data_IF_311857711532
#
_entry.id   IF_311857711532
#
_cell.length_a   1.000
_cell.length_b   1.000
_cell.length_c   1.000
_cell.angle_alpha   90.00
_cell.angle_beta   90.00
_cell.angle_gamma   90.00
#
_symmetry.space_group_name_H-M   'P 1'
#
loop_
_entity.id
_entity.type
_entity.pdbx_description
1 polymer ?
#
# COMPACT_ATOMS: atom_id res chain seq x y z
N UNK A 1 -15.44 15.64 -11.60
CA UNK A 1 -15.30 14.24 -12.34
C UNK A 1 -14.66 13.26 -11.24
N UNK A 2 -14.08 13.59 -10.71
CA UNK A 2 -13.49 12.45 -9.71
C UNK A 2 -14.60 12.30 -8.49
N UNK A 3 -15.20 13.13 -8.19
CA UNK A 3 -16.02 13.29 -6.96
C UNK A 3 -17.23 13.21 -6.98
N UNK A 4 -17.71 12.58 -8.28
CA UNK A 4 -18.94 12.71 -9.19
C UNK A 4 -19.01 11.03 -9.46
N UNK A 5 -17.88 10.31 -9.76
CA UNK A 5 -17.99 9.08 -10.22
C UNK A 5 -17.95 8.34 -9.07
N UNK A 6 -16.72 8.49 -8.44
CA UNK A 6 -16.70 7.43 -6.99
C UNK A 6 -17.86 6.88 -6.18
N UNK A 7 -18.52 8.14 -5.84
CA UNK A 7 -19.91 7.53 -5.06
C UNK A 7 -20.84 7.49 -5.74
N UNK A 8 -20.89 7.55 -7.07
CA UNK A 8 -21.96 6.90 -7.68
C UNK A 8 -22.82 5.38 -7.46
N UNK A 9 -23.95 5.56 -7.05
CA UNK A 9 -23.90 4.46 -6.48
C UNK A 9 -24.88 3.23 -8.02
N UNK A 10 -25.27 4.36 -9.01
CA UNK A 10 -25.71 3.43 -10.01
C UNK A 10 -24.52 3.35 -11.40
N UNK A 11 -22.75 3.47 -10.96
CA UNK A 11 -21.74 2.74 -10.79
C UNK A 11 -21.19 2.04 -10.37
N UNK A 12 -21.82 0.79 -9.47
CA UNK A 12 -20.64 0.76 -8.35
C UNK A 12 -19.61 -0.04 -9.33
N UNK A 13 -18.22 0.55 -9.25
CA UNK A 13 -16.90 0.15 -9.10
C UNK A 13 -16.54 -0.43 -8.17
N UNK A 14 -16.75 -1.84 -8.24
CA UNK A 14 -16.63 -2.66 -6.96
C UNK A 14 -14.93 -2.64 -6.74
N UNK A 15 -15.27 -2.67 -5.24
CA UNK A 15 -13.36 -2.11 -4.97
C UNK A 15 -12.86 -3.05 -5.46
N UNK A 16 -12.57 -4.32 -5.77
CA UNK A 16 -11.95 -5.35 -6.19
C UNK A 16 -11.99 -5.24 -7.65
N UNK A 17 -12.75 -4.64 -8.53
CA UNK A 17 -12.14 -4.05 -10.15
C UNK A 17 -11.17 -3.33 -10.04
N UNK A 18 -10.99 -2.11 -9.11
CA UNK A 18 -10.38 -1.52 -8.53
C UNK A 18 -8.37 -1.76 -8.57
N UNK A 19 -8.80 -2.78 -7.43
CA UNK A 19 -7.67 -3.54 -6.87
C UNK A 19 -6.82 -5.02 -7.45
N UNK A 20 -7.86 -5.56 -9.05
CA UNK A 20 -7.19 -6.14 -10.08
C UNK A 20 -5.82 -5.71 -10.80
N UNK A 21 -4.76 -6.00 -10.61
CA UNK A 21 -3.68 -6.10 -11.54
C UNK A 21 -2.72 -4.80 -11.18
N UNK A 22 -3.25 -4.77 -9.66
CA UNK A 22 -2.24 -3.78 -8.61
C UNK A 22 -0.84 -3.36 -8.75
N UNK A 23 0.21 -4.35 -8.98
CA UNK A 23 1.29 -4.78 -9.38
C UNK A 23 1.75 -4.00 -10.17
N UNK A 24 0.61 -3.93 -11.46
CA UNK A 24 1.04 -3.47 -12.63
C UNK A 24 1.07 -2.11 -12.69
N UNK A 25 0.34 -1.74 -11.74
CA UNK A 25 -0.81 0.04 -11.71
C UNK A 25 0.41 0.67 -10.62
N UNK A 26 0.97 0.30 -9.63
CA UNK A 26 1.69 1.14 -8.54
C UNK A 26 3.05 2.00 -9.22
N UNK A 27 3.92 1.35 -9.73
CA UNK A 27 4.68 1.72 -10.54
C UNK A 27 4.70 3.13 -11.13
N UNK A 28 3.79 2.63 -12.17
CA UNK A 28 2.89 3.59 -13.10
C UNK A 28 2.21 5.18 -12.34
N UNK A 29 1.43 4.54 -11.52
CA UNK A 29 0.92 5.49 -10.67
C UNK A 29 1.07 6.60 -9.76
N UNK A 30 2.49 5.88 -9.40
CA UNK A 30 3.11 6.84 -7.67
C UNK A 30 4.71 6.74 -8.66
N UNK A 31 4.92 6.06 -9.36
CA UNK A 31 6.57 5.74 -9.45
C UNK A 31 7.57 7.14 -9.89
N UNK A 32 6.51 8.00 -10.75
CA UNK A 32 6.99 8.89 -11.23
C UNK A 32 6.85 10.07 -10.12
N UNK A 33 6.22 10.24 -9.62
CA UNK A 33 5.88 11.34 -8.76
C UNK A 33 7.05 10.88 -7.81
N UNK A 34 7.52 9.72 -7.20
CA UNK A 34 8.59 9.50 -6.46
C UNK A 34 9.52 9.72 -7.11
N UNK A 35 9.81 9.31 -8.22
CA UNK A 35 11.48 9.94 -8.69
C UNK A 35 11.39 11.78 -9.00
N UNK A 36 10.31 12.26 -9.21
CA UNK A 36 9.81 13.86 -9.49
C UNK A 36 10.48 14.18 -7.84
N UNK A 37 10.17 13.44 -6.48
CA UNK A 37 10.85 14.09 -5.57
C UNK A 37 12.13 13.69 -5.20
N UNK A 38 12.56 12.51 -5.78
CA UNK A 38 14.47 12.01 -5.68
C UNK A 38 15.11 12.80 -6.20
N UNK A 39 14.43 13.36 -7.70
CA UNK A 39 15.46 14.27 -8.27
C UNK A 39 15.23 15.79 -8.20
N UNK A 40 14.10 16.47 -6.83
CA UNK A 40 14.02 17.70 -6.76
C UNK A 40 15.05 18.06 -5.43
N UNK A 41 15.88 18.94 -5.79
CA UNK A 41 16.82 19.85 -4.38
C UNK A 41 15.91 20.03 -3.42
N UNK A 42 14.93 20.79 -3.98
CA UNK A 42 13.87 20.96 -2.33
C UNK A 42 13.44 20.11 -2.19
N UNK A 43 13.15 19.00 -2.32
CA UNK A 43 11.63 18.29 -1.81
C UNK A 43 12.68 16.68 -0.92
N UNK A 44 11.82 16.68 -0.10
CA UNK A 44 12.45 15.00 0.28
C UNK A 44 11.27 13.84 -0.01
N UNK A 45 11.82 13.18 -0.15
CA UNK A 45 10.96 12.02 -0.61
C UNK A 45 10.02 11.35 0.78
N UNK A 46 10.80 11.94 2.75
CA UNK A 46 10.14 11.53 3.41
C UNK A 46 9.12 12.67 3.70
N UNK A 47 8.88 13.23 3.08
CA UNK A 47 7.46 14.80 2.76
C UNK A 47 6.54 14.14 2.11
N UNK A 48 6.56 12.32 1.51
CA UNK A 48 5.15 12.51 1.34
C UNK A 48 4.76 11.17 2.18
N UNK A 49 3.33 11.79 2.68
CA UNK A 49 2.64 10.88 3.22
C UNK A 49 1.69 9.92 2.73
N UNK A 50 0.73 10.48 1.21
CA UNK A 50 -0.32 9.78 1.14
C UNK A 50 0.16 8.11 0.22
N UNK A 51 1.41 8.79 -0.53
CA UNK A 51 1.77 7.64 -1.57
C UNK A 51 2.26 6.55 -0.45
N UNK A 52 3.13 6.54 0.21
CA UNK A 52 3.90 5.19 1.13
C UNK A 52 2.33 4.92 1.84
N UNK A 53 1.33 5.47 2.35
CA UNK A 53 0.28 4.72 3.44
C UNK A 53 -0.25 4.41 2.21
N UNK A 54 -0.75 4.56 0.69
CA UNK A 54 -1.09 3.57 -0.37
C UNK A 54 -0.03 2.91 -0.74
N UNK A 55 1.13 2.84 -0.78
CA UNK A 55 1.74 1.40 -0.71
C UNK A 55 1.35 0.50 0.47
N UNK A 56 1.66 0.72 2.05
CA UNK A 56 1.16 0.24 2.91
C UNK A 56 -0.38 -0.51 2.91
N UNK A 57 -1.33 0.36 2.53
CA UNK A 57 -2.51 -0.47 2.09
C UNK A 57 -2.57 -1.34 1.46
N UNK A 58 -1.95 -1.11 0.62
CA UNK A 58 -1.94 -2.31 -1.06
C UNK A 58 -1.25 -3.60 -0.08
N UNK A 59 -0.27 -3.41 0.70
CA UNK A 59 0.61 -4.71 1.09
C UNK A 59 -0.18 -5.04 2.21
N UNK A 60 -1.50 -4.70 3.18
CA UNK A 60 -2.09 -4.74 4.26
C UNK A 60 -3.40 -5.58 3.37
N UNK A 61 -3.71 -5.21 2.14
CA UNK A 61 -4.74 -5.45 1.24
C UNK A 61 -4.28 -7.22 0.71
N UNK A 62 -2.56 -6.87 0.60
CA UNK A 62 -2.22 -8.43 0.15
C UNK A 62 -2.42 -9.79 1.12
N UNK A 63 -2.47 -9.30 2.38
CA UNK A 63 -2.79 -10.32 3.53
C UNK A 63 -4.14 -11.25 3.55
N UNK A 64 -4.96 -10.35 2.40
CA UNK A 64 -6.43 -11.06 2.06
C UNK A 64 -7.57 -11.28 3.80
N UNK A 65 -7.20 -10.01 4.51
CA UNK A 65 -7.82 -10.04 5.71
C UNK A 65 -8.76 -8.86 5.98
N UNK A 66 -9.68 -8.61 5.87
CA UNK A 66 -10.11 -7.50 6.30
C UNK A 66 -10.35 -6.49 7.47
N UNK A 67 -10.62 -5.56 7.82
CA UNK A 67 -10.48 -4.35 9.13
C UNK A 67 -11.08 -5.63 10.33
N UNK A 68 -12.07 -6.40 9.78
CA UNK A 68 -12.69 -6.95 10.88
C UNK A 68 -12.00 -8.19 11.57
N UNK A 69 -10.92 -8.53 10.67
CA UNK A 69 -10.38 -10.02 10.78
C UNK A 69 -10.77 -10.89 9.89
N UNK A 70 -11.38 -10.98 8.93
CA UNK A 70 -12.23 -11.93 7.96
C UNK A 70 -11.59 -11.71 7.18
N UNK A 71 -11.32 -13.29 6.38
CA UNK A 71 -10.86 -13.80 4.86
C UNK A 71 -11.49 -13.18 3.96
N UNK A 72 -10.87 -12.91 2.77
CA UNK A 72 -11.59 -12.22 1.72
C UNK A 72 -10.57 -12.91 0.55
N UNK A 73 -11.42 -13.03 -0.35
CA UNK A 73 -10.31 -13.33 -1.74
C UNK A 73 -10.03 -11.71 -2.89
N UNK A 74 -8.83 -12.28 -2.68
CA UNK A 74 -7.76 -11.00 -3.33
C UNK A 74 -8.34 -11.41 -5.55
N UNK A 75 -7.86 -9.88 -5.29
CA UNK A 75 -8.46 -9.59 -6.61
C UNK A 75 -7.35 -10.40 -7.55
N UNK A 76 -7.58 -10.85 -8.93
CA UNK A 76 -6.66 -10.86 -10.08
C UNK A 76 -5.73 -9.93 -10.18
N UNK A 77 -4.55 -10.68 -10.15
CA UNK A 77 -2.96 -9.58 -10.16
C UNK A 77 -1.86 -10.61 -10.30
N UNK A 78 -1.14 -10.31 -12.24
CA UNK A 78 0.04 -11.58 -13.00
C UNK A 78 1.24 -11.85 -12.07
N UNK A 79 1.27 -11.07 -10.48
CA UNK A 79 2.53 -10.76 -9.27
C UNK A 79 1.78 -11.64 -8.22
N UNK A 80 0.41 -12.04 -7.99
CA UNK A 80 -0.50 -12.44 -6.70
C UNK A 80 0.70 -13.99 -6.49
N UNK A 81 0.97 -14.56 -6.84
CA UNK A 81 1.97 -15.75 -6.24
C UNK A 81 2.91 -15.63 -5.67
N UNK A 82 3.64 -14.66 -6.35
CA UNK A 82 5.18 -14.03 -6.18
C UNK A 82 4.94 -12.99 -4.96
N UNK A 83 3.83 -11.89 -4.90
CA UNK A 83 3.63 -11.45 -3.81
C UNK A 83 3.15 -11.72 -2.58
N UNK A 84 2.51 -13.17 -2.63
CA UNK A 84 1.84 -13.75 -1.55
C UNK A 84 2.89 -14.73 -0.66
N UNK A 85 4.08 -14.82 -1.29
CA UNK A 85 5.11 -15.45 -0.67
C UNK A 85 5.90 -14.51 0.59
N UNK A 86 6.08 -13.27 0.22
CA UNK A 86 6.33 -12.07 0.70
C UNK A 86 5.71 -11.99 2.04
N UNK A 87 4.23 -12.06 1.85
CA UNK A 87 3.36 -11.85 3.34
C UNK A 87 2.97 -12.77 3.84
N UNK A 88 3.47 -13.89 3.79
CA UNK A 88 3.06 -15.65 4.63
C UNK A 88 3.44 -14.95 5.78
N UNK A 89 4.69 -14.73 6.70
CA UNK A 89 4.94 -14.47 7.56
C UNK A 89 4.53 -13.14 8.49
N UNK A 90 3.84 -12.28 7.86
CA UNK A 90 2.83 -11.20 8.39
C UNK A 90 1.75 -11.82 8.45
N UNK A 91 1.12 -11.27 10.36
CA UNK A 91 0.39 -11.84 11.21
C UNK A 91 -0.67 -10.06 11.57
N UNK A 92 -1.61 -10.23 11.88
CA UNK A 92 -2.52 -8.78 12.60
C UNK A 92 -2.39 -9.59 13.77
N UNK A 93 -1.85 -8.11 14.78
CA UNK A 93 -1.77 -8.44 16.23
C UNK A 93 -0.78 -8.89 16.61
N UNK A 94 0.57 -9.02 16.11
CA UNK A 94 1.50 -9.76 16.31
C UNK A 94 2.71 -8.68 16.05
N UNK A 95 4.06 -8.92 16.57
CA UNK A 95 5.26 -8.41 15.96
C UNK A 95 5.44 -8.94 15.12
N UNK A 96 6.04 -8.18 13.59
CA UNK A 96 6.23 -8.59 12.43
C UNK A 96 8.07 -8.32 12.06
N UNK A 97 8.56 -9.40 11.90
CA UNK A 97 9.77 -9.36 10.56
C UNK A 97 9.13 -8.92 9.66
N UNK A 98 9.74 -6.89 9.19
CA UNK A 98 9.58 -6.61 7.92
C UNK A 98 10.86 -6.85 7.07
N UNK A 99 11.67 -7.95 7.20
CA UNK A 99 12.47 -8.10 6.29
C UNK A 99 12.77 -8.58 4.70
N UNK A 100 11.53 -9.28 4.91
CA UNK A 100 10.99 -9.64 3.65
C UNK A 100 10.43 -8.96 2.58
N UNK A 101 9.12 -7.82 3.45
CA UNK A 101 8.69 -6.70 3.07
C UNK A 101 9.83 -5.62 2.30
N UNK A 102 10.64 -5.33 3.15
CA UNK A 102 12.18 -4.50 2.47
C UNK A 102 11.99 -5.03 1.27
N UNK A 103 12.48 -6.10 1.30
CA UNK A 103 13.47 -6.60 -0.29
C UNK A 103 12.39 -6.87 -1.52
N UNK A 104 10.79 -7.10 -1.31
CA UNK A 104 9.90 -6.58 -2.37
C UNK A 104 9.99 -5.09 -2.19
N UNK A 105 10.10 -4.05 -1.30
CA UNK A 105 10.38 -2.99 -1.38
C UNK A 105 11.31 -2.44 -2.54
N UNK A 106 12.29 -3.38 -2.70
CA UNK A 106 13.66 -2.90 -3.43
C UNK A 106 13.42 -2.75 -4.73
N UNK A 107 12.17 -4.15 -5.40
CA UNK A 107 11.59 -4.55 -6.49
C UNK A 107 10.96 -3.15 -7.46
N UNK A 108 11.68 -2.59 -8.46
CA UNK A 108 11.95 -1.14 -9.07
C UNK A 108 10.80 -1.85 -10.46
N UNK A 109 10.55 -3.08 -10.98
CA UNK A 109 9.74 -3.37 -11.39
C UNK A 109 8.17 -3.53 -11.15
N UNK A 110 8.37 -3.11 -9.81
CA UNK A 110 6.77 -3.15 -9.35
C UNK A 110 6.07 -1.50 -9.27
N UNK A 111 7.28 -1.34 -8.69
CA UNK A 111 7.70 0.27 -7.69
C UNK A 111 7.87 1.31 -9.42
N UNK A 112 8.76 1.04 -9.74
CA UNK A 112 9.07 2.11 -10.93
C UNK A 112 10.44 3.10 -10.30
N UNK A 113 10.85 2.12 -8.99
CA UNK A 113 11.87 2.61 -8.16
C UNK A 113 12.01 2.00 -7.10
N UNK A 114 13.56 1.83 -6.49
CA UNK A 114 13.53 1.10 -5.49
C UNK A 114 13.43 1.83 -4.15
N UNK A 115 12.40 1.59 -3.82
CA UNK A 115 12.28 2.41 -2.54
C UNK A 115 12.89 2.26 -1.26
N UNK A 116 13.64 1.37 -0.73
CA UNK A 116 14.58 1.12 0.12
C UNK A 116 15.83 2.18 0.25
N UNK A 117 16.10 2.40 -1.20
CA UNK A 117 17.70 3.24 -1.94
C UNK A 117 17.32 4.33 -1.28
N UNK A 118 15.87 4.74 -1.77
CA UNK A 118 15.42 5.94 -1.83
C UNK A 118 14.53 6.29 -0.25
N UNK A 119 14.88 5.70 0.64
CA UNK A 119 14.57 5.95 2.60
C UNK A 119 13.07 6.29 2.21
N UNK A 120 12.07 5.52 1.56
CA UNK A 120 10.82 5.31 1.73
C UNK A 120 10.24 4.34 2.43
N UNK A 121 10.58 2.79 2.62
CA UNK A 121 10.48 1.87 3.16
C UNK A 121 10.42 1.60 4.71
N UNK A 122 10.95 2.68 5.26
CA UNK A 122 10.92 2.70 6.57
C UNK A 122 9.04 3.22 6.99
N UNK A 123 8.78 4.02 6.20
CA UNK A 123 7.55 5.17 6.27
C UNK A 123 6.65 4.33 6.10
N UNK A 124 6.65 3.25 5.14
CA UNK A 124 5.78 2.07 4.43
C UNK A 124 5.59 1.18 5.62
N UNK A 125 6.92 0.43 6.17
CA UNK A 125 6.79 -0.43 7.25
C UNK A 125 6.39 0.25 8.68
N UNK A 126 6.57 1.30 8.94
CA UNK A 126 5.76 2.03 10.06
C UNK A 126 4.02 2.40 9.87
N UNK A 127 3.57 2.25 8.39
CA UNK A 127 2.30 2.36 8.37
C UNK A 127 1.69 1.18 8.32
N UNK A 128 2.53 -0.03 7.47
CA UNK A 128 2.14 -1.28 7.65
C UNK A 128 1.96 -1.83 8.88
N UNK A 129 2.56 -1.41 9.63
CA UNK A 129 2.84 -2.27 11.33
C UNK A 129 1.40 -1.53 11.77
N UNK A 130 1.24 -0.27 11.42
CA UNK A 130 0.06 0.36 12.33
C UNK A 130 -1.35 -0.27 11.56
N UNK A 131 -1.70 -0.28 10.33
CA UNK A 131 -2.32 -0.77 9.41
C UNK A 131 -2.51 -2.80 9.55
N UNK A 132 -1.30 -3.59 10.95
CA UNK A 132 -1.67 -4.51 11.45
C UNK A 132 -2.04 -5.04 12.51
N UNK A 133 -1.83 -3.62 13.36
CA UNK A 133 -1.48 -3.61 14.85
C UNK A 133 -2.60 -4.68 15.35
N UNK A 134 -4.12 -4.68 15.14
CA UNK A 134 -5.21 -5.20 15.56
C UNK A 134 -6.46 -4.80 14.68
N UNK A 135 -7.82 -5.50 14.69
CA UNK A 135 -8.90 -5.36 13.98
C UNK A 135 -9.22 -4.36 14.54
N UNK A 136 -9.33 -3.21 12.88
CA UNK A 136 -9.68 -1.59 13.28
C UNK A 136 -8.68 -0.91 12.88
N UNK A 137 -7.58 -1.41 12.64
CA UNK A 137 -6.46 -0.52 12.82
C UNK A 137 -6.28 -0.10 11.22
N UNK A 138 -6.95 -0.30 10.43
CA UNK A 138 -7.16 0.27 9.15
C UNK A 138 -7.77 1.74 9.18
N UNK A 139 -8.75 1.37 9.89
CA UNK A 139 -9.92 2.38 10.20
C UNK A 139 -9.06 3.48 11.22
N UNK A 140 -8.47 3.08 11.99
CA UNK A 140 -7.77 3.89 13.08
C UNK A 140 -6.43 4.72 12.30
N UNK A 141 -5.77 3.79 11.74
CA UNK A 141 -4.25 4.59 10.95
C UNK A 141 -4.71 5.51 10.12
N UNK A 142 -6.32 5.30 8.92
CA UNK A 142 -6.40 6.23 8.20
C UNK A 142 -6.75 7.59 9.07
N UNK A 143 -7.81 7.19 10.15
CA UNK A 143 -8.17 8.25 10.60
C UNK A 143 -6.94 10.01 10.90
N UNK A 144 -6.03 8.87 11.77
CA UNK A 144 -4.73 9.58 12.44
C UNK A 144 -3.89 10.11 11.36
N UNK A 145 -3.91 9.49 9.90
CA UNK A 145 -3.58 10.03 9.29
C UNK A 145 -4.01 11.33 8.25
N UNK A 146 -5.37 10.99 7.89
CA UNK A 146 -6.39 11.47 7.21
C UNK A 146 -7.37 12.11 7.40
N UNK A 147 -7.71 11.94 8.82
CA UNK A 147 -9.19 13.10 9.57
C UNK A 147 -8.85 14.08 10.00
N UNK A 148 -7.78 14.85 9.82
CA UNK A 148 -7.06 16.74 10.65
C UNK A 148 -7.92 16.91 9.01
N UNK A 149 -8.85 17.22 8.56
CA UNK A 149 -9.04 17.88 7.23
C UNK A 149 -10.71 18.04 7.52
#
# INVERSE_FOLDING_TARGET
>A
VINVRLPNPYIPDMPQRIATDTSQKVGIRFGETIKSYIKSDDKNVSDLKYIPLVLAGWLRYLLAIDDKGNKFDLSPDPLLSELSEYMQDIKIGQENDYNKIRKLLENERIFGVNLVKNGLDDLIIKYLDELTRKAGSVRITLEKYLGGQ
#
